data_IF_658663053906
#
_entry.id   IF_658663053906
#
_cell.length_a   1.000
_cell.length_b   1.000
_cell.length_c   1.000
_cell.angle_alpha   90.00
_cell.angle_beta   90.00
_cell.angle_gamma   90.00
#
_symmetry.space_group_name_H-M   'P 1'
#
loop_
_entity.id
_entity.type
_entity.pdbx_description
1 polymer ?
#
# COMPACT_ATOMS: atom_id res chain seq x y z
N UNK A 1 -16.46 -0.42 -11.67
CA UNK A 1 -14.72 -0.45 -10.74
C UNK A 1 -13.71 -0.67 -11.47
N UNK A 2 -13.63 -0.82 -12.89
CA UNK A 2 -12.34 -0.86 -14.13
C UNK A 2 -12.24 0.51 -14.10
N UNK A 3 -12.76 1.70 -14.18
CA UNK A 3 -12.10 2.86 -14.32
C UNK A 3 -11.57 3.49 -13.12
N UNK A 4 -11.72 2.83 -11.83
CA UNK A 4 -11.17 3.00 -10.93
C UNK A 4 -9.75 2.65 -10.59
N UNK A 5 -10.09 1.31 -11.05
CA UNK A 5 -8.68 0.16 -11.24
C UNK A 5 -7.66 1.22 -12.70
N UNK A 6 -8.25 1.73 -13.86
CA UNK A 6 -7.16 2.02 -14.58
C UNK A 6 -6.81 3.47 -14.04
N UNK A 7 -7.40 4.31 -13.06
CA UNK A 7 -7.05 5.35 -12.35
C UNK A 7 -5.75 5.34 -11.31
N UNK A 8 -5.96 4.38 -10.76
CA UNK A 8 -4.94 3.65 -9.41
C UNK A 8 -4.14 3.24 -10.32
N UNK A 9 -4.04 2.66 -11.79
CA UNK A 9 -3.03 1.92 -12.52
C UNK A 9 -2.49 3.64 -13.26
N UNK A 10 -2.92 4.99 -13.33
CA UNK A 10 -2.42 5.32 -13.71
C UNK A 10 -0.98 6.53 -13.19
N UNK A 11 0.03 6.16 -13.32
CA UNK A 11 1.13 6.47 -12.82
C UNK A 11 1.65 8.49 -12.87
N UNK A 12 0.47 9.05 -14.28
CA UNK A 12 0.64 10.13 -14.59
C UNK A 12 0.03 10.91 -13.60
N UNK A 13 -0.91 10.25 -12.71
CA UNK A 13 -2.15 11.45 -11.93
C UNK A 13 -1.75 11.50 -10.14
N UNK A 14 -1.91 12.20 -10.01
CA UNK A 14 -2.04 12.07 -8.17
C UNK A 14 -2.80 10.61 -7.71
N UNK A 15 -1.94 10.26 -6.82
CA UNK A 15 -2.90 8.77 -6.58
C UNK A 15 -3.74 8.71 -5.48
N UNK A 16 -4.84 8.08 -5.75
CA UNK A 16 -5.97 8.08 -5.14
C UNK A 16 -6.38 7.46 -3.80
N UNK A 17 -5.60 7.45 -2.44
CA UNK A 17 -5.50 6.56 -1.85
C UNK A 17 -7.05 6.20 -1.37
N UNK A 18 -7.59 7.23 -1.38
CA UNK A 18 -9.16 6.67 -0.89
C UNK A 18 -10.08 5.34 -1.82
N UNK A 19 -9.65 5.58 -3.05
CA UNK A 19 -10.09 5.26 -4.01
C UNK A 19 -9.90 3.52 -3.87
N UNK A 20 -8.35 3.16 -3.63
CA UNK A 20 -7.36 2.03 -3.31
C UNK A 20 -8.67 1.32 -2.16
N UNK A 21 -8.69 2.43 -0.87
CA UNK A 21 -10.05 2.00 -0.14
C UNK A 21 -10.47 1.10 -0.26
N UNK A 22 -11.51 1.61 -0.98
CA UNK A 22 -12.99 1.40 -1.16
C UNK A 22 -12.23 0.15 -2.19
N UNK A 23 -11.55 -0.20 -3.07
CA UNK A 23 -11.20 -1.73 -3.84
C UNK A 23 -10.58 -2.90 -2.39
N UNK A 24 -9.92 -2.14 -1.79
CA UNK A 24 -9.68 -3.19 -0.55
C UNK A 24 -10.50 -3.56 0.12
N UNK A 25 -11.93 -2.78 0.51
CA UNK A 25 -12.56 -2.73 1.27
C UNK A 25 -13.64 -3.82 0.41
N UNK A 26 -14.01 -3.39 -0.99
CA UNK A 26 -14.79 -4.39 -1.99
C UNK A 26 -14.51 -6.18 -2.00
N UNK A 27 -13.09 -6.06 -1.95
CA UNK A 27 -12.05 -7.39 -1.93
C UNK A 27 -12.18 -7.96 -0.81
N UNK A 28 -12.32 -7.35 0.20
CA UNK A 28 -12.74 -7.72 1.92
C UNK A 28 -14.30 -8.32 1.92
N UNK A 29 -15.11 -7.49 1.34
CA UNK A 29 -16.45 -7.99 1.24
C UNK A 29 -16.91 -9.13 0.31
N UNK A 30 -17.33 -10.39 0.95
CA UNK A 30 -17.52 -11.30 0.12
C UNK A 30 -18.73 -11.84 -0.02
N UNK A 31 -19.70 -10.24 -0.59
CA UNK A 31 -21.29 -10.20 -0.96
C UNK A 31 -21.03 -9.07 -2.42
N UNK A 32 -19.95 -8.93 -2.39
CA UNK A 32 -19.10 -7.81 -3.70
C UNK A 32 -18.93 -8.23 -4.94
N UNK A 33 -19.96 -8.19 -6.10
CA UNK A 33 -19.80 -9.24 -7.19
C UNK A 33 -18.55 -8.52 -7.81
N UNK A 34 -17.94 -7.46 -7.25
CA UNK A 34 -16.83 -6.27 -8.02
C UNK A 34 -15.41 -7.05 -6.86
N UNK A 35 -15.48 -8.60 -6.49
CA UNK A 35 -14.33 -8.77 -5.32
C UNK A 35 -13.05 -9.14 -6.34
N UNK A 36 -13.54 -9.84 -7.66
CA UNK A 36 -13.05 -10.02 -8.67
C UNK A 36 -11.93 -9.16 -9.49
N UNK A 37 -12.50 -8.10 -9.59
CA UNK A 37 -12.23 -6.76 -10.39
C UNK A 37 -11.08 -6.20 -9.69
N UNK A 38 -11.43 -6.21 -8.61
CA UNK A 38 -10.69 -5.42 -6.91
C UNK A 38 -9.54 -6.09 -7.10
N UNK A 39 -9.33 -7.58 -7.03
CA UNK A 39 -8.15 -8.59 -7.06
C UNK A 39 -7.64 -8.02 -7.92
N UNK A 40 -7.81 -8.24 -9.32
CA UNK A 40 -6.83 -8.05 -10.70
C UNK A 40 -6.28 -6.47 -10.55
N UNK A 41 -7.26 -5.71 -9.85
CA UNK A 41 -6.34 -4.29 -9.62
C UNK A 41 -5.19 -4.74 -8.92
N UNK A 42 -5.68 -5.18 -7.61
CA UNK A 42 -4.38 -5.26 -6.61
C UNK A 42 -3.30 -5.84 -6.84
N UNK A 43 -3.58 -6.72 -8.28
CA UNK A 43 -2.47 -7.66 -8.51
C UNK A 43 -1.41 -7.13 -10.00
N UNK A 44 -2.62 -6.23 -10.26
CA UNK A 44 -1.80 -5.52 -11.45
C UNK A 44 -1.13 -4.56 -10.62
N UNK A 45 -1.18 -3.67 -9.60
CA UNK A 45 -1.04 -2.42 -8.80
C UNK A 45 -0.09 -3.28 -8.09
N UNK A 46 0.38 -4.48 -7.80
CA UNK A 46 1.39 -5.23 -7.04
C UNK A 46 2.69 -5.73 -8.25
N UNK A 47 2.00 -5.86 -9.13
CA UNK A 47 3.02 -6.78 -10.40
C UNK A 47 3.66 -4.94 -11.00
N UNK A 48 3.30 -4.06 -10.62
CA UNK A 48 3.81 -2.44 -11.80
C UNK A 48 5.38 -2.43 -10.70
N UNK A 49 6.05 -1.85 -12.14
CA UNK A 49 7.45 -1.88 -11.39
C UNK A 49 7.94 -0.79 -10.31
N UNK A 50 6.73 0.33 -10.46
CA UNK A 50 6.82 1.67 -9.84
C UNK A 50 5.83 1.49 -8.53
N UNK A 51 5.58 0.68 -8.07
CA UNK A 51 4.36 0.22 -6.86
C UNK A 51 5.10 0.70 -5.59
N UNK A 52 5.93 0.19 -5.26
CA UNK A 52 6.81 0.41 -4.03
C UNK A 52 6.55 1.80 -4.23
N UNK A 53 6.97 3.38 -4.80
CA UNK A 53 7.05 4.72 -4.73
C UNK A 53 5.22 4.83 -4.40
N UNK A 54 4.62 4.00 -4.75
CA UNK A 54 2.81 4.79 -4.21
C UNK A 54 2.46 3.73 -3.04
N UNK A 55 3.71 3.09 -2.55
CA UNK A 55 3.44 2.31 -1.58
C UNK A 55 3.43 3.00 -0.17
N UNK A 56 4.37 4.01 -0.27
CA UNK A 56 4.99 5.25 0.92
C UNK A 56 4.04 6.04 1.30
N UNK A 57 3.21 6.22 -0.19
CA UNK A 57 1.56 7.28 -0.11
C UNK A 57 0.65 6.42 0.34
N UNK A 58 0.29 4.96 -0.01
CA UNK A 58 -0.70 4.76 0.43
C UNK A 58 -0.48 4.25 2.05
N UNK A 59 0.63 4.01 2.62
CA UNK A 59 1.30 3.54 4.35
C UNK A 59 0.75 5.37 4.66
N UNK A 60 0.71 6.36 4.41
CA UNK A 60 0.76 7.64 4.69
C UNK A 60 -0.89 8.42 4.88
N UNK A 61 -1.63 7.80 3.72
CA UNK A 61 -2.68 8.19 3.66
C UNK A 61 -4.29 7.59 3.72
N UNK A 62 -3.57 6.27 3.85
CA UNK A 62 -4.88 4.83 4.08
C UNK A 62 -5.11 5.24 5.41
N UNK A 63 -6.50 5.08 5.76
CA UNK A 63 -7.35 4.84 7.00
C UNK A 63 -7.31 3.63 7.22
N UNK A 64 -7.90 2.66 6.17
CA UNK A 64 -8.09 1.27 6.12
C UNK A 64 -6.63 0.07 6.71
N UNK A 65 -6.29 -0.61 8.13
CA UNK A 65 -5.90 -1.10 8.63
C UNK A 65 -5.31 -2.36 6.76
N UNK A 66 -6.28 -2.77 6.41
CA UNK A 66 -6.28 -3.73 5.15
C UNK A 66 -5.23 -2.99 4.37
N UNK A 67 -5.92 -2.04 3.86
CA UNK A 67 -4.60 -1.11 2.64
C UNK A 67 -3.19 -0.78 2.90
N UNK A 68 -3.35 -0.20 4.23
CA UNK A 68 -1.65 -0.37 5.27
C UNK A 68 -1.22 -1.64 4.73
N UNK A 69 -1.44 -2.82 5.02
CA UNK A 69 -0.96 -3.81 5.30
C UNK A 69 -0.53 -4.20 3.73
N UNK A 70 -1.54 -4.33 3.05
CA UNK A 70 -1.18 -4.08 1.18
C UNK A 70 -0.03 -3.26 1.11
N UNK A 71 0.15 -2.03 1.45
CA UNK A 71 1.20 -1.52 1.04
C UNK A 71 2.32 -1.46 1.63
N UNK A 72 2.33 -2.55 2.86
CA UNK A 72 3.57 -3.26 3.33
C UNK A 72 3.89 -3.96 2.91
N UNK A 73 3.24 -4.93 2.16
CA UNK A 73 3.80 -5.94 1.35
C UNK A 73 4.08 -5.39 -0.06
N UNK A 74 3.68 -4.93 -0.57
CA UNK A 74 4.63 -4.10 -1.91
C UNK A 74 5.89 -3.55 -1.75
N UNK A 75 5.56 -2.99 -0.36
CA UNK A 75 7.28 -2.45 0.11
C UNK A 75 7.97 -3.94 0.35
N UNK A 76 7.89 -4.76 0.88
CA UNK A 76 8.41 -6.00 1.39
C UNK A 76 8.80 -6.93 0.44
N UNK A 77 7.61 -7.11 -0.61
CA UNK A 77 8.05 -7.87 -2.51
C UNK A 77 9.69 -7.20 -3.22
N UNK A 78 9.10 -5.47 -3.27
CA UNK A 78 10.49 -4.96 -3.42
C UNK A 78 11.42 -4.87 -2.68
N UNK A 79 11.79 -4.98 -1.67
CA UNK A 79 13.09 -5.12 -0.87
C UNK A 79 13.41 -6.89 -1.08
N UNK A 80 12.78 -7.82 -0.96
CA UNK A 80 12.91 -9.08 -1.54
C UNK A 80 13.56 -9.58 -2.82
N UNK A 81 13.15 -8.84 -4.37
CA UNK A 81 12.73 -8.88 -5.20
C UNK A 81 13.66 -8.48 -5.70
N UNK A 82 13.45 -6.76 -5.32
CA UNK A 82 13.64 -6.11 -6.52
C UNK A 82 14.74 -4.74 -5.77
N UNK A 83 15.38 -5.18 -4.68
CA UNK A 83 16.31 -4.30 -4.14
C UNK A 83 17.67 -4.42 -4.69
N UNK A 84 17.96 -5.41 -5.58
CA UNK A 84 19.50 -5.10 -6.27
C UNK A 84 19.62 -4.58 -7.32
N UNK A 85 17.94 -4.24 -8.01
CA UNK A 85 17.97 -3.49 -9.38
C UNK A 85 17.52 -2.14 -8.76
N UNK A 86 17.07 -1.96 -7.97
CA UNK A 86 17.06 -0.28 -7.44
C UNK A 86 18.56 0.53 -6.99
N UNK A 87 17.73 2.24 -8.00
CA UNK A 87 18.85 2.84 -7.92
C UNK A 87 19.43 2.75 -6.37
N UNK A 88 20.63 3.36 -5.91
CA UNK A 88 21.06 3.75 -4.95
C UNK A 88 20.02 4.82 -3.81
N UNK A 89 19.73 5.78 -4.40
CA UNK A 89 18.72 6.86 -4.03
C UNK A 89 17.43 6.49 -3.55
N UNK A 90 16.76 5.49 -4.75
CA UNK A 90 15.58 4.58 -4.57
C UNK A 90 15.98 3.74 -2.95
N UNK A 91 17.04 3.32 -2.56
CA UNK A 91 17.29 2.49 -1.48
C UNK A 91 17.80 3.36 -0.20
N UNK A 92 17.98 4.39 -0.38
CA UNK A 92 18.21 5.09 0.77
C UNK A 92 17.13 6.01 1.19
N UNK A 93 16.05 6.03 0.27
CA UNK A 93 14.72 6.64 0.60
C UNK A 93 13.66 5.71 1.16
N UNK A 94 13.65 4.18 0.51
CA UNK A 94 13.16 3.55 1.47
C UNK A 94 13.30 3.04 2.87
N UNK A 95 14.92 3.02 2.87
CA UNK A 95 15.19 2.85 4.64
C UNK A 95 15.29 4.11 4.76
N UNK A 96 15.17 5.34 5.00
CA UNK A 96 14.51 6.64 5.81
C UNK A 96 13.29 6.27 5.89
N UNK A 97 12.82 6.35 5.02
CA UNK A 97 11.05 5.78 5.07
C UNK A 97 10.76 4.89 6.25
N UNK A 98 11.07 3.66 6.17
CA UNK A 98 10.85 2.96 7.16
C UNK A 98 11.58 2.81 8.77
N UNK A 99 12.63 3.27 8.86
CA UNK A 99 12.95 4.09 9.82
C UNK A 99 12.42 5.13 10.63
N UNK A 100 11.88 6.41 9.70
CA UNK A 100 10.95 6.98 10.25
C UNK A 100 9.13 6.81 10.52
N UNK A 101 8.84 5.61 9.93
CA UNK A 101 7.93 4.60 10.03
C UNK A 101 8.12 4.30 11.48
N UNK A 102 9.10 3.34 11.82
CA UNK A 102 8.82 2.79 13.00
C UNK A 102 9.10 3.56 14.28
N UNK A 103 10.52 4.67 13.47
CA UNK A 103 10.49 5.84 14.75
C UNK A 103 8.84 6.37 15.20
N UNK A 104 7.90 6.68 14.50
CA UNK A 104 6.65 6.83 14.71
C UNK A 104 5.93 6.35 15.23
N UNK A 105 5.95 4.95 15.15
CA UNK A 105 5.15 4.10 15.66
C UNK A 105 5.58 3.62 17.06
N UNK A 106 6.96 3.96 17.13
CA UNK A 106 8.06 3.29 18.79
C UNK A 106 7.42 4.91 19.39
N UNK A 107 7.12 6.30 19.06
CA UNK A 107 7.05 7.22 19.88
C UNK A 107 5.75 7.24 19.85
N UNK A 108 4.35 6.54 19.58
CA UNK A 108 3.01 6.53 19.25
C UNK A 108 2.69 5.52 20.15
N UNK A 109 3.27 5.30 21.65
CA UNK A 109 2.80 4.19 22.36
C UNK A 109 1.56 3.90 23.04
N UNK A 110 0.58 4.93 22.70
CA UNK A 110 -0.82 4.95 23.00
C UNK A 110 -1.64 4.45 22.29
N UNK A 111 -1.46 3.99 20.95
CA UNK A 111 -1.93 3.20 20.31
C UNK A 111 -1.74 1.48 20.19
N UNK A 112 -0.88 0.88 20.77
CA UNK A 112 -0.41 0.14 21.18
C UNK A 112 -1.44 -0.81 22.15
N UNK A 113 -1.53 -0.20 23.38
CA UNK A 113 -2.79 -0.61 24.47
C UNK A 113 -4.34 -0.78 23.63
N UNK A 114 -4.33 0.29 22.34
CA UNK A 114 -6.05 -0.45 21.69
C UNK A 114 -5.97 -1.28 20.64
N UNK A 115 -4.84 -1.85 20.29
CA UNK A 115 -4.67 -3.14 18.74
C UNK A 115 -4.67 -4.19 20.27
N UNK A 116 -4.61 -4.39 21.32
CA UNK A 116 -4.09 -5.69 21.80
C UNK A 116 -5.96 -6.13 22.36
N UNK A 117 -7.02 -5.81 22.02
CA UNK A 117 -8.31 -5.84 21.79
C UNK A 117 -8.91 -6.23 20.84
N UNK A 118 -8.22 -7.31 20.12
CA UNK A 118 -9.18 -7.75 19.05
C UNK A 118 -8.78 -9.57 19.02
#
# INVERSE_FOLDING_TARGET
MEAVGQKLLDFSQPFDVTALDQVVQCMNDPKSPHQRVANQIMVALQEHQDSWTRASDILEQSSSIQTKFFGLQILEDAIRYRWKILPKDQREGIKSYIVGKLLSMSSDESTLHNQRIF
#
